data_IF_614436137845
#
_entry.id   IF_614436137845
#
_cell.length_a   1.000
_cell.length_b   1.000
_cell.length_c   1.000
_cell.angle_alpha   90.00
_cell.angle_beta   90.00
_cell.angle_gamma   90.00
#
_symmetry.space_group_name_H-M   'P 1'
#
loop_
_entity.id
_entity.type
_entity.pdbx_description
1 polymer ?
#
# COMPACT_ATOMS: atom_id res chain seq x y z
N UNK A 1 1.29 6.28 22.74
CA UNK A 1 2.06 5.25 22.56
C UNK A 1 2.88 5.22 21.30
N UNK A 2 3.93 5.49 21.08
CA UNK A 2 5.23 5.13 19.84
C UNK A 2 5.09 3.48 19.08
N UNK A 3 4.69 3.41 18.15
CA UNK A 3 4.68 2.38 17.72
C UNK A 3 6.33 2.59 17.11
N UNK A 4 7.86 2.01 16.82
CA UNK A 4 8.58 2.30 16.51
C UNK A 4 8.38 2.01 14.89
N UNK A 5 9.26 2.03 14.22
CA UNK A 5 9.30 1.47 12.85
C UNK A 5 10.29 0.39 13.28
N UNK A 6 10.23 -0.83 12.98
CA UNK A 6 10.83 -1.81 12.22
C UNK A 6 11.14 -2.02 11.52
N UNK A 7 12.46 -1.96 10.77
CA UNK A 7 13.17 -2.24 9.64
C UNK A 7 12.81 -3.44 9.64
N UNK A 8 11.90 -4.50 8.70
CA UNK A 8 11.99 -5.29 8.28
C UNK A 8 13.00 -6.55 7.46
N UNK A 9 13.82 -7.23 7.46
CA UNK A 9 14.65 -7.80 6.90
C UNK A 9 13.98 -8.86 5.77
N UNK A 10 14.09 -8.97 5.30
CA UNK A 10 13.48 -9.58 3.68
C UNK A 10 12.98 -10.75 3.69
N UNK A 11 12.73 -11.83 4.81
CA UNK A 11 12.48 -12.99 4.78
C UNK A 11 11.35 -13.77 5.38
N UNK A 12 11.01 -13.06 6.00
CA UNK A 12 9.52 -13.19 7.09
C UNK A 12 8.12 -12.92 5.94
N UNK A 13 7.78 -14.45 6.20
CA UNK A 13 6.44 -14.63 4.98
C UNK A 13 4.99 -13.33 5.69
N UNK A 14 4.71 -12.16 5.03
CA UNK A 14 3.58 -11.37 5.37
C UNK A 14 2.71 -11.43 6.11
N UNK A 15 2.14 -13.01 5.52
CA UNK A 15 0.95 -13.57 5.82
C UNK A 15 0.63 -14.76 7.11
N UNK A 16 1.61 -14.48 8.00
CA UNK A 16 2.12 -15.29 8.93
C UNK A 16 0.93 -15.63 10.19
N UNK A 17 0.67 -15.98 11.34
CA UNK A 17 -0.79 -16.21 12.03
C UNK A 17 -0.33 -14.86 12.55
N UNK A 18 -1.40 -14.36 13.30
CA UNK A 18 -1.00 -12.49 13.83
C UNK A 18 -0.07 -11.19 12.94
N UNK A 19 -0.29 -11.87 11.47
CA UNK A 19 0.55 -10.59 11.06
C UNK A 19 -0.52 -9.40 10.97
N UNK A 20 -0.29 -8.47 10.64
CA UNK A 20 -1.33 -7.12 10.25
C UNK A 20 -1.07 -7.29 8.71
N UNK A 21 -2.71 -6.77 7.95
CA UNK A 21 -2.77 -7.01 6.97
C UNK A 21 -3.79 -5.80 6.50
N UNK A 22 -3.83 -5.35 4.96
CA UNK A 22 -5.35 -4.69 4.58
C UNK A 22 -5.83 -5.60 3.04
N UNK A 23 -6.85 -5.61 2.99
CA UNK A 23 -8.10 -6.26 2.65
C UNK A 23 -8.87 -5.06 1.77
N UNK A 24 -8.88 -5.39 0.31
CA UNK A 24 -10.04 -4.85 -0.57
C UNK A 24 -10.96 -5.33 -0.94
N UNK A 25 -11.97 -4.92 -1.18
CA UNK A 25 -13.54 -5.65 -1.72
C UNK A 25 -13.49 -4.96 -2.61
N UNK A 26 -14.46 -5.88 -3.90
CA UNK A 26 -15.09 -5.69 -5.15
C UNK A 26 -16.15 -5.08 -5.39
N UNK A 27 -16.57 -5.49 -4.13
CA UNK A 27 -18.53 -4.76 -4.38
C UNK A 27 -18.50 -3.45 -4.45
N UNK A 28 -19.46 -3.31 -5.09
CA UNK A 28 -20.22 -1.81 -5.45
C UNK A 28 -20.30 -1.14 -4.02
N UNK A 29 -20.02 0.16 -4.23
CA UNK A 29 -19.64 0.88 -2.78
C UNK A 29 -18.44 0.75 -2.05
N UNK A 30 -17.46 -0.35 -2.15
CA UNK A 30 -16.28 -0.45 -1.66
C UNK A 30 -15.02 -0.45 -2.27
N UNK A 31 -15.13 -0.11 -3.52
CA UNK A 31 -13.75 -0.02 -4.29
C UNK A 31 -13.16 0.84 -4.15
N UNK A 32 -11.70 0.57 -4.59
CA UNK A 32 -10.55 1.60 -3.73
C UNK A 32 -10.85 1.83 -2.23
N UNK A 33 -11.30 0.86 -1.38
CA UNK A 33 -10.91 1.10 -0.35
C UNK A 33 -9.92 -0.27 0.26
N UNK A 34 -9.14 -0.19 1.49
CA UNK A 34 -8.87 -0.86 2.17
C UNK A 34 -8.83 -0.79 3.39
N UNK A 35 -9.00 -1.96 4.17
CA UNK A 35 -9.19 -1.65 5.71
C UNK A 35 -8.22 -3.11 6.38
N UNK A 36 -8.19 -2.87 7.32
CA UNK A 36 -6.93 -3.51 8.44
C UNK A 36 -7.59 -4.94 8.84
N UNK A 37 -7.13 -5.68 8.77
CA UNK A 37 -7.36 -7.25 9.51
C UNK A 37 -6.21 -7.88 10.06
N UNK A 38 -6.41 -8.86 10.51
CA UNK A 38 -5.37 -10.09 11.62
C UNK A 38 -5.39 -10.94 10.84
N UNK A 39 -4.31 -11.96 10.39
CA UNK A 39 -4.33 -12.94 10.06
C UNK A 39 -4.82 -13.82 10.97
N UNK A 40 -5.99 -14.51 10.93
CA UNK A 40 -5.85 -16.02 12.17
C UNK A 40 -5.52 -17.24 11.59
N UNK A 41 -5.69 -17.26 9.83
CA UNK A 41 -5.14 -18.70 9.43
C UNK A 41 -4.89 -18.02 8.44
N UNK A 42 -2.87 -18.38 8.29
CA UNK A 42 -1.90 -18.24 6.80
C UNK A 42 -2.53 -19.55 5.48
N UNK A 43 -2.52 -18.67 4.59
CA UNK A 43 -3.23 -19.18 3.09
C UNK A 43 -2.14 -20.65 2.95
N UNK A 44 -2.73 -21.77 2.72
CA UNK A 44 -2.14 -23.31 2.09
C UNK A 44 -1.06 -23.30 1.64
N UNK A 45 -0.11 -24.01 2.38
CA UNK A 45 1.22 -24.14 1.80
C UNK A 45 1.08 -24.74 0.38
N UNK A 46 -0.02 -25.91 0.28
CA UNK A 46 -0.15 -26.15 -1.20
C UNK A 46 -0.67 -25.38 -1.99
N UNK A 47 0.09 -25.82 -3.16
CA UNK A 47 -0.96 -24.89 -4.78
C UNK A 47 -1.79 -24.86 -4.52
N UNK A 48 -3.02 -24.04 -4.62
CA UNK A 48 -4.41 -24.13 -5.15
C UNK A 48 -4.97 -22.66 -5.91
N UNK A 49 -5.19 -23.26 -6.70
CA UNK A 49 -5.82 -22.39 -8.04
C UNK A 49 -6.54 -20.99 -7.63
N UNK A 50 -7.20 -20.82 -6.38
CA UNK A 50 -7.41 -20.06 -5.56
C UNK A 50 -7.26 -20.08 -3.94
N UNK A 51 -5.81 -19.62 -3.42
CA UNK A 51 -5.50 -19.31 -2.38
C UNK A 51 -6.12 -18.53 -1.74
N UNK A 52 -6.91 -19.14 -0.64
CA UNK A 52 -7.50 -17.91 0.74
C UNK A 52 -6.81 -18.33 1.66
N UNK A 53 -7.14 -17.12 2.77
CA UNK A 53 -6.65 -16.49 3.95
C UNK A 53 -7.69 -16.49 4.88
N UNK A 54 -7.72 -16.27 6.05
CA UNK A 54 -8.52 -16.00 6.85
C UNK A 54 -8.48 -15.29 8.15
N UNK A 55 -9.25 -14.54 8.09
CA UNK A 55 -8.67 -13.04 8.68
C UNK A 55 -9.67 -12.50 9.38
N UNK A 56 -9.76 -11.49 10.88
CA UNK A 56 -10.33 -10.76 11.71
C UNK A 56 -10.64 -9.37 10.96
N UNK A 57 -11.27 -9.10 10.96
CA UNK A 57 -11.00 -7.09 10.57
C UNK A 57 -11.28 -6.68 11.90
N UNK A 58 -10.82 -5.42 12.34
CA UNK A 58 -9.58 -4.25 13.26
C UNK A 58 -10.98 -3.44 13.31
N UNK A 59 -11.79 -2.84 12.50
CA UNK A 59 -13.08 -1.96 12.32
C UNK A 59 -14.15 -2.52 11.99
N UNK A 60 -14.54 -3.75 11.14
CA UNK A 60 -15.84 -4.04 10.82
C UNK A 60 -16.47 -5.59 11.60
N UNK A 61 -17.62 -5.39 11.86
CA UNK A 61 -18.20 -6.61 12.97
C UNK A 61 -19.19 -6.94 11.91
N UNK A 62 -19.95 -8.08 12.43
CA UNK A 62 -20.88 -8.82 11.95
C UNK A 62 -22.57 -8.20 12.77
N UNK A 63 -22.83 -7.64 10.97
CA UNK A 63 -24.04 -6.81 11.32
C UNK A 63 -25.07 -7.48 11.98
N UNK A 64 -25.09 -8.69 11.89
CA UNK A 64 -26.31 -9.87 12.32
C UNK A 64 -26.91 -9.55 14.09
N UNK A 65 -26.64 -8.80 14.63
CA UNK A 65 -26.25 -8.89 16.28
C UNK A 65 -27.07 -7.95 16.67
N UNK A 66 -28.15 -7.27 16.46
CA UNK A 66 -28.51 -5.82 17.20
C UNK A 66 -28.67 -6.02 18.63
N UNK A 67 -28.70 -7.09 19.53
CA UNK A 67 -28.98 -7.40 20.40
C UNK A 67 -27.71 -7.63 21.44
N UNK A 68 -26.36 -7.81 21.11
CA UNK A 68 -24.84 -8.31 21.50
C UNK A 68 -23.94 -7.61 21.07
N UNK A 69 -23.42 -7.21 22.20
CA UNK A 69 -21.77 -6.92 21.63
C UNK A 69 -21.16 -6.77 20.26
N UNK A 70 -21.44 -6.62 19.09
CA UNK A 70 -20.82 -6.72 18.17
C UNK A 70 -19.53 -6.77 17.85
N UNK A 71 -19.41 -9.11 17.61
CA UNK A 71 -18.32 -9.63 17.50
C UNK A 71 -17.73 -8.70 16.09
N UNK A 72 -16.05 -9.33 15.81
CA UNK A 72 -15.33 -8.48 14.99
C UNK A 72 -15.77 -9.68 13.55
N UNK A 73 -15.43 -8.87 12.30
CA UNK A 73 -15.39 -9.57 11.27
C UNK A 73 -15.09 -10.54 11.02
N UNK A 74 -15.21 -11.90 10.79
CA UNK A 74 -14.58 -12.70 9.84
C UNK A 74 -14.59 -13.42 9.28
N UNK A 75 -13.60 -13.27 7.93
CA UNK A 75 -13.85 -13.96 6.38
C UNK A 75 -12.96 -14.81 6.11
N UNK A 76 -13.46 -15.63 5.23
CA UNK A 76 -12.05 -16.35 3.66
C UNK A 76 -12.08 -15.38 2.45
N UNK A 77 -10.59 -14.89 2.47
CA UNK A 77 -10.53 -14.04 1.54
C UNK A 77 -9.65 -14.71 0.50
N UNK A 78 -9.88 -14.11 -1.15
CA UNK A 78 -9.10 -14.41 -1.96
C UNK A 78 -7.90 -14.04 -1.88
N UNK A 79 -6.38 -14.09 -1.37
CA UNK A 79 -5.07 -13.89 -1.17
C UNK A 79 -4.63 -12.52 -2.08
N UNK A 80 -5.53 -12.67 -3.45
CA UNK A 80 -5.36 -11.93 -4.25
C UNK A 80 -5.85 -10.19 -3.97
N UNK A 81 -6.58 -10.44 -2.91
CA UNK A 81 -7.34 -9.01 -2.59
C UNK A 81 -6.56 -8.86 -1.12
N UNK A 82 -6.09 -9.29 -0.59
CA UNK A 82 -5.23 -8.97 0.44
C UNK A 82 -3.15 -8.42 0.25
N UNK A 83 -2.95 -7.83 1.12
CA UNK A 83 -2.08 -6.96 0.86
C UNK A 83 -1.09 -7.00 2.22
N UNK A 84 -0.18 -6.71 2.33
CA UNK A 84 0.53 -6.14 3.85
C UNK A 84 0.31 -4.91 3.84
N UNK A 85 0.75 -4.42 5.66
CA UNK A 85 0.21 -3.09 5.56
C UNK A 85 1.41 -2.18 5.42
N UNK A 86 1.06 -1.06 4.40
CA UNK A 86 1.79 -0.48 3.52
C UNK A 86 3.12 0.38 4.25
N UNK A 87 4.04 0.84 4.18
CA UNK A 87 4.80 1.22 4.61
C UNK A 87 4.69 2.73 5.04
N UNK A 88 5.03 3.15 6.27
CA UNK A 88 4.47 4.75 6.84
C UNK A 88 5.81 5.49 6.34
N UNK A 89 5.24 6.88 5.41
CA UNK A 89 6.47 7.36 5.46
C UNK A 89 6.17 8.49 6.70
N UNK A 90 7.90 9.06 6.68
CA UNK A 90 8.38 9.37 7.71
C UNK A 90 7.81 11.38 7.69
N UNK A 91 7.73 11.60 6.58
CA UNK A 91 6.87 12.62 6.65
C UNK A 91 5.96 12.70 5.23
N UNK A 92 5.22 13.23 5.75
CA UNK A 92 3.77 13.33 4.31
C UNK A 92 3.33 14.63 4.07
N UNK A 93 4.31 15.52 3.32
CA UNK A 93 3.88 16.61 2.27
C UNK A 93 2.95 16.23 1.20
N UNK A 94 1.98 16.28 0.90
CA UNK A 94 1.60 15.87 -0.42
C UNK A 94 1.43 17.17 -1.33
N UNK A 95 1.11 17.17 -2.62
CA UNK A 95 0.90 18.28 -3.57
C UNK A 95 0.24 17.75 -4.45
N UNK A 96 -0.66 18.72 -5.42
CA UNK A 96 -1.88 18.51 -5.99
C UNK A 96 -1.25 17.41 -7.13
N UNK A 97 -2.08 16.84 -7.43
CA UNK A 97 -1.98 15.62 -8.32
C UNK A 97 -1.35 14.26 -7.79
N UNK A 98 -0.50 14.35 -6.98
CA UNK A 98 -0.51 13.24 -5.56
C UNK A 98 -1.31 12.10 -5.67
N UNK A 99 -1.76 11.06 -6.15
CA UNK A 99 -2.63 9.16 -5.63
C UNK A 99 -1.67 9.44 -3.76
N UNK A 100 -3.42 9.52 -3.33
CA UNK A 100 -3.10 9.15 -1.73
C UNK A 100 -4.23 8.15 -1.19
N UNK A 101 -4.27 7.74 -0.17
CA UNK A 101 -5.06 6.80 0.50
C UNK A 101 -5.58 7.80 1.85
N UNK A 102 -6.80 8.21 2.00
CA UNK A 102 -7.02 8.80 3.23
C UNK A 102 -8.65 8.36 3.89
N UNK A 103 -8.07 8.17 5.51
CA UNK A 103 -8.63 7.32 6.51
C UNK A 103 -9.83 8.05 6.48
N UNK A 104 -10.92 6.88 5.85
CA UNK A 104 -12.13 7.40 6.19
C UNK A 104 -13.10 6.19 6.34
N UNK A 105 -14.41 6.91 6.67
CA UNK A 105 -15.20 4.73 7.20
C UNK A 105 -14.55 3.98 7.41
N UNK A 106 -13.58 4.10 8.57
CA UNK A 106 -12.84 3.14 9.13
C UNK A 106 -12.64 1.95 8.05
N UNK A 107 -11.78 2.67 6.97
CA UNK A 107 -10.55 2.65 5.64
C UNK A 107 -10.19 3.55 5.40
N UNK A 108 -8.75 3.17 4.44
CA UNK A 108 -8.09 3.88 3.80
C UNK A 108 -8.85 3.76 1.91
N UNK A 109 -9.12 4.79 1.42
CA UNK A 109 -9.64 5.02 0.58
C UNK A 109 -8.87 6.03 -0.89
N UNK A 110 -9.08 5.47 -1.75
CA UNK A 110 -7.72 5.64 -3.12
C UNK A 110 -8.40 6.92 -3.58
N UNK A 111 -7.77 8.47 -3.31
CA UNK A 111 -7.77 9.92 -4.11
C UNK A 111 -6.73 10.33 -4.67
N UNK A 112 -7.31 11.77 -5.15
CA UNK A 112 -6.47 12.48 -5.60
C UNK A 112 -6.07 13.80 -4.56
N UNK A 113 -5.26 14.04 -4.56
CA UNK A 113 -5.22 15.34 -4.04
C UNK A 113 -5.51 16.95 -4.85
N UNK A 114 -6.46 17.29 -5.00
CA UNK A 114 -6.85 18.58 -5.39
C UNK A 114 -6.72 19.58 -5.16
N UNK A 115 -6.40 20.05 -4.12
CA UNK A 115 -5.75 21.30 -3.26
C UNK A 115 -5.03 21.42 -2.07
N UNK A 116 -4.11 21.98 -1.63
CA UNK A 116 -3.77 22.44 -0.83
C UNK A 116 -3.99 23.42 0.13
N UNK A 117 -4.40 23.40 1.28
CA UNK A 117 -5.10 24.03 2.49
C UNK A 117 -4.30 24.46 3.71
N UNK A 118 -4.52 25.86 4.05
CA UNK A 118 -4.25 26.29 5.13
C UNK A 118 -2.51 25.93 5.47
N UNK A 119 -1.68 26.72 4.31
CA UNK A 119 -0.50 27.17 4.26
C UNK A 119 -0.01 25.13 4.23
N UNK A 120 -0.46 24.37 3.89
CA UNK A 120 -0.44 23.23 3.84
C UNK A 120 0.04 21.99 4.98
N UNK A 121 -1.03 22.54 5.75
CA UNK A 121 -1.55 21.07 6.73
C UNK A 121 -2.86 20.83 6.95
N UNK A 122 -3.65 21.34 5.60
CA UNK A 122 -4.80 20.69 5.18
C UNK A 122 -4.95 20.36 3.65
N UNK A 123 -5.30 19.16 3.23
CA UNK A 123 -5.60 18.06 1.56
C UNK A 123 -6.94 18.59 1.49
N UNK A 124 -7.28 19.08 0.19
CA UNK A 124 -8.81 18.67 -0.35
C UNK A 124 -8.20 17.20 -1.45
N UNK A 125 -9.35 16.27 -0.97
CA UNK A 125 -9.28 14.70 -1.77
C UNK A 125 -10.01 14.64 -2.75
N UNK A 126 -10.05 14.79 -4.08
CA UNK A 126 -10.87 14.17 -4.77
C UNK A 126 -11.63 12.19 -4.80
N UNK A 127 -12.33 11.60 -4.53
CA UNK A 127 -12.90 10.35 -4.80
C UNK A 127 -13.28 10.32 -5.83
N UNK A 128 -13.02 9.42 -7.08
CA UNK A 128 -13.40 9.25 -8.50
C UNK A 128 -14.46 8.64 -8.81
N UNK A 129 -14.74 7.07 -7.17
CA UNK A 129 -15.76 6.18 -7.46
C UNK A 129 -16.97 6.39 -6.91
N UNK A 130 -16.97 7.77 -5.84
CA UNK A 130 -18.12 8.45 -5.28
C UNK A 130 -18.40 9.93 -5.94
N UNK A 131 -17.52 10.48 -6.56
CA UNK A 131 -17.63 11.94 -7.04
C UNK A 131 -17.70 12.76 -6.00
N UNK A 132 -17.22 12.31 -4.87
CA UNK A 132 -16.59 13.54 -3.70
C UNK A 132 -15.29 14.29 -3.19
N UNK A 133 -16.04 15.21 -2.95
CA UNK A 133 -14.46 16.34 -2.08
C UNK A 133 -14.50 16.03 -1.29
N UNK A 134 -13.58 16.00 -0.57
CA UNK A 134 -13.88 15.68 1.31
C UNK A 134 -11.85 16.94 1.58
N UNK A 135 -11.62 16.98 2.35
CA UNK A 135 -11.01 17.93 3.20
C UNK A 135 -10.13 17.08 4.40
N UNK A 136 -9.13 17.01 4.33
CA UNK A 136 -8.33 15.65 5.37
C UNK A 136 -7.10 16.48 5.56
N UNK A 137 -6.34 16.36 7.00
CA UNK A 137 -5.20 17.01 7.84
C UNK A 137 -4.41 15.83 7.08
N UNK A 138 -3.19 16.14 7.09
CA UNK A 138 -1.79 15.50 6.77
C UNK A 138 -1.95 13.73 7.51
N UNK A 139 -2.62 13.79 8.63
CA UNK A 139 -2.49 12.92 9.64
C UNK A 139 -3.13 11.65 9.10
N UNK A 140 -4.59 11.72 8.21
CA UNK A 140 -5.33 10.96 7.67
C UNK A 140 -5.18 10.85 5.89
N UNK A 141 -3.89 11.37 5.77
CA UNK A 141 -3.21 10.43 4.48
C UNK A 141 -1.70 10.19 4.55
N UNK A 142 -1.80 9.09 3.73
CA UNK A 142 -0.19 8.28 3.30
C UNK A 142 -0.18 8.30 1.76
N UNK A 143 0.56 7.97 0.97
CA UNK A 143 0.51 8.28 -0.47
C UNK A 143 0.16 6.82 -0.84
N UNK A 144 -0.75 6.61 -1.92
CA UNK A 144 -1.32 5.43 -2.24
C UNK A 144 0.45 4.61 -2.91
N UNK A 145 0.24 3.51 -2.67
CA UNK A 145 0.73 2.35 -2.99
C UNK A 145 0.18 1.12 -3.06
N UNK A 146 0.56 0.71 -4.33
CA UNK A 146 0.32 -1.01 -4.92
C UNK A 146 1.11 -1.85 -4.39
N UNK A 147 0.60 -3.24 -3.87
CA UNK A 147 1.32 -4.27 -3.58
C UNK A 147 1.64 -5.36 -4.93
N UNK A 148 2.41 -5.21 -5.39
CA UNK A 148 2.75 -6.03 -6.55
C UNK A 148 3.96 -6.78 -6.58
N UNK A 149 4.30 -8.08 -6.84
CA UNK A 149 4.94 -9.42 -6.96
C UNK A 149 5.88 -8.98 -5.34
N UNK A 150 4.78 -9.10 -4.65
CA UNK A 150 6.01 -9.32 -3.28
C UNK A 150 6.60 -7.41 -3.01
N UNK A 151 6.23 -6.68 -4.05
CA UNK A 151 7.03 -4.94 -3.46
C UNK A 151 6.22 -4.26 -3.52
N UNK A 152 6.16 -3.03 -2.49
CA UNK A 152 5.63 -1.67 -2.55
C UNK A 152 5.68 -0.82 -3.59
N UNK A 153 5.09 -0.14 -4.99
CA UNK A 153 4.85 0.46 -5.63
C UNK A 153 4.34 1.51 -5.62
N UNK A 154 4.88 2.65 -5.37
CA UNK A 154 6.20 2.90 -5.52
C UNK A 154 7.02 2.61 -4.45
N UNK A 155 8.37 2.42 -4.13
CA UNK A 155 9.41 2.12 -3.28
C UNK A 155 9.03 3.09 -1.81
N UNK A 156 9.64 2.86 -0.98
CA UNK A 156 9.97 3.92 0.51
C UNK A 156 10.76 4.35 -0.43
N UNK A 157 10.78 6.05 0.16
CA UNK A 157 12.26 6.73 -0.45
C UNK A 157 13.63 6.04 0.22
N UNK A 158 13.46 5.74 1.67
CA UNK A 158 14.67 5.34 2.45
C UNK A 158 14.39 3.82 2.32
N UNK A 159 14.39 3.09 0.92
CA UNK A 159 14.65 1.84 0.28
C UNK A 159 15.16 2.18 -0.90
N UNK A 160 15.36 3.12 -1.44
CA UNK A 160 16.30 3.63 -2.46
C UNK A 160 17.62 3.55 -1.30
N UNK A 161 18.28 2.74 -1.88
CA UNK A 161 19.58 2.13 -1.06
C UNK A 161 20.19 2.35 -2.71
N UNK A 162 21.51 3.12 -2.67
CA UNK A 162 22.08 3.90 -4.10
C UNK A 162 23.01 2.59 -4.82
N UNK A 163 21.88 1.97 -5.46
CA UNK A 163 22.23 1.01 -6.84
C UNK A 163 22.46 1.75 -7.60
N UNK A 164 22.20 3.11 -7.86
CA UNK A 164 22.39 4.01 -8.94
C UNK A 164 23.50 5.00 -8.85
N UNK A 165 24.71 4.57 -8.28
CA UNK A 165 25.92 4.73 -8.11
C UNK A 165 26.79 4.38 -9.29
N UNK A 166 26.37 4.44 -10.96
CA UNK A 166 26.63 4.31 -11.92
C UNK A 166 27.83 5.88 -12.52
N UNK A 167 28.74 6.18 -12.05
CA UNK A 167 30.00 7.20 -12.57
C UNK A 167 29.77 7.13 -13.98
N UNK A 168 29.23 8.43 -14.62
CA UNK A 168 29.12 8.35 -16.09
C UNK A 168 30.65 8.64 -16.48
N UNK A 169 31.63 8.47 -15.72
CA UNK A 169 32.74 8.71 -16.13
C UNK A 169 33.99 7.88 -16.42
N UNK A 170 33.65 6.27 -16.19
CA UNK A 170 34.18 5.18 -16.47
C UNK A 170 33.85 4.32 -17.46
N UNK A 171 33.61 4.88 -19.16
CA UNK A 171 33.42 4.43 -20.66
C UNK A 171 34.71 4.29 -20.81
N UNK A 172 35.01 2.66 -20.90
CA UNK A 172 36.89 2.29 -21.61
C UNK A 172 36.72 2.68 -23.01
N UNK A 173 37.87 2.91 -22.92
CA UNK A 173 38.20 3.67 -24.17
C UNK A 173 37.91 2.68 -25.72
N UNK A 174 37.13 3.69 -26.43
CA UNK A 174 36.40 3.11 -27.99
C UNK A 174 37.84 2.33 -28.61
N UNK A 175 37.41 1.19 -28.98
CA UNK A 175 38.42 0.16 -29.72
C UNK A 175 38.28 1.32 -30.95
N UNK A 176 39.59 1.70 -31.43
CA UNK A 176 40.19 2.37 -32.88
C UNK A 176 39.56 0.90 -33.70
N UNK A 177 38.76 1.62 -34.57
CA UNK A 177 38.41 0.01 -35.73
C UNK A 177 39.81 0.42 -36.72
N UNK A 178 40.25 -0.03 -37.49
CA UNK A 178 41.64 0.09 -38.07
C UNK A 178 40.87 -0.61 -39.36
N UNK A 179 40.65 0.19 -40.67
CA UNK A 179 40.35 0.23 -41.73
C UNK A 179 41.34 -0.60 -42.30
N UNK A 180 40.98 -1.79 -43.36
CA UNK A 180 41.66 -2.56 -44.36
C UNK A 180 42.15 -1.46 -45.28
N UNK A 181 43.52 -1.49 -45.74
CA UNK A 181 44.16 -0.71 -46.81
C UNK A 181 43.71 -1.48 -48.20
N UNK A 182 42.98 -0.33 -49.02
CA UNK A 182 42.57 -0.88 -50.33
C UNK A 182 43.24 -1.28 -50.84
N UNK A 183 43.54 -2.84 -51.74
CA UNK A 183 44.38 -2.51 -52.84
C UNK A 183 43.74 -2.13 -53.98
#
# INVERSE_FOLDING_TARGET
MQMMAKTGNSSENPFKKGAQVEVSFEDEGFRGSWYTATVLRPPPKKASRKPRILLQFDTLTDADEEERAAEPLRENVDLILVRPIPPRESRRRFRVNDDVDAFHNDGWWEGVVIAVLDGGDRYSVFFRSSREQIDFPESQLRLHREWVHGKWVPPLEDDVKDDDARDPLQQPPSKKIRLPDKT
#
